data_IF_097775767034
#
_entry.id   IF_097775767034
#
_cell.length_a   1.000
_cell.length_b   1.000
_cell.length_c   1.000
_cell.angle_alpha   90.00
_cell.angle_beta   90.00
_cell.angle_gamma   90.00
#
_symmetry.space_group_name_H-M   'P 1'
#
loop_
_entity.id
_entity.type
_entity.pdbx_description
1 polymer ?
#
# COMPACT_ATOMS: atom_id res chain seq x y z
N UNK A 1 -11.88 -9.84 -12.41
CA UNK A 1 -11.31 -8.58 -12.67
C UNK A 1 -11.62 -7.83 -11.36
N UNK A 2 -11.14 -7.32 -10.25
CA UNK A 2 -11.38 -6.40 -9.77
C UNK A 2 -11.41 -4.90 -10.23
N UNK A 3 -12.52 -4.69 -10.39
CA UNK A 3 -12.75 -3.59 -11.23
C UNK A 3 -12.24 -2.16 -10.64
N UNK A 4 -11.92 -0.77 -11.40
CA UNK A 4 -11.30 0.21 -11.41
C UNK A 4 -12.73 1.66 -10.94
N UNK A 5 -12.87 1.51 -9.69
CA UNK A 5 -13.64 2.63 -9.33
C UNK A 5 -13.05 4.25 -10.44
N UNK A 6 -13.85 5.27 -9.89
CA UNK A 6 -13.72 6.24 -10.74
C UNK A 6 -14.15 7.71 -9.21
N UNK A 7 -13.34 8.67 -9.00
CA UNK A 7 -13.74 10.01 -8.22
C UNK A 7 -13.29 11.43 -9.16
N UNK A 8 -14.26 11.94 -8.73
CA UNK A 8 -14.43 13.43 -9.55
C UNK A 8 -14.67 14.15 -8.46
N UNK A 9 -13.66 15.56 -8.07
CA UNK A 9 -13.62 16.12 -7.38
C UNK A 9 -13.80 17.86 -7.63
N UNK A 10 -15.11 18.43 -8.24
CA UNK A 10 -15.39 19.49 -8.64
C UNK A 10 -15.15 20.89 -7.72
N UNK A 11 -14.07 21.43 -7.35
CA UNK A 11 -14.02 22.59 -6.29
C UNK A 11 -14.50 23.52 -6.32
N UNK A 12 -14.94 23.78 -7.73
CA UNK A 12 -16.09 25.32 -8.23
C UNK A 12 -17.01 24.79 -7.25
N UNK A 13 -17.80 24.05 -7.38
CA UNK A 13 -18.93 22.99 -6.91
C UNK A 13 -19.02 22.42 -5.72
N UNK A 14 -17.71 22.51 -4.97
CA UNK A 14 -17.54 21.32 -3.85
C UNK A 14 -18.20 20.51 -3.58
N UNK A 15 -18.33 19.82 -5.22
CA UNK A 15 -19.08 18.31 -5.32
C UNK A 15 -17.87 17.02 -5.47
N UNK A 16 -18.15 16.55 -4.65
CA UNK A 16 -17.18 15.09 -5.23
C UNK A 16 -18.17 14.05 -5.28
N UNK A 17 -18.18 13.61 -6.66
CA UNK A 17 -18.72 12.37 -6.62
C UNK A 17 -18.28 11.15 -7.17
N UNK A 18 -18.47 10.40 -6.70
CA UNK A 18 -17.56 8.74 -6.26
C UNK A 18 -18.57 7.72 -7.15
N UNK A 19 -18.16 7.22 -8.42
CA UNK A 19 -18.79 6.07 -8.96
C UNK A 19 -19.17 4.98 -7.86
N UNK A 20 -20.16 4.28 -8.41
CA UNK A 20 -20.30 3.22 -7.04
C UNK A 20 -19.32 2.09 -6.90
N UNK A 21 -18.39 1.65 -7.67
CA UNK A 21 -17.05 0.78 -7.53
C UNK A 21 -16.28 1.12 -6.21
N UNK A 22 -15.94 3.28 -6.27
CA UNK A 22 -15.39 3.64 -5.50
C UNK A 22 -15.87 3.43 -4.25
N UNK A 23 -17.14 3.85 -4.17
CA UNK A 23 -17.93 3.52 -2.30
C UNK A 23 -17.95 2.27 -2.06
N UNK A 24 -18.01 1.14 -2.81
CA UNK A 24 -17.92 -0.42 -2.80
C UNK A 24 -16.30 -0.64 -2.14
N UNK A 25 -15.58 -0.07 -2.77
CA UNK A 25 -14.41 -0.03 -1.93
C UNK A 25 -14.17 0.57 -0.68
N UNK A 26 -14.68 1.91 -0.25
CA UNK A 26 -14.76 2.12 0.80
C UNK A 26 -15.71 1.48 1.87
N UNK A 27 -16.07 0.36 1.35
CA UNK A 27 -17.83 -0.46 2.64
C UNK A 27 -19.18 0.57 2.19
N UNK A 28 -18.94 1.56 1.12
CA UNK A 28 -20.05 2.24 1.49
C UNK A 28 -21.25 1.64 0.51
N UNK A 29 -22.73 2.13 0.82
CA UNK A 29 -23.81 1.72 0.03
C UNK A 29 -23.82 2.87 -1.60
N UNK A 30 -24.07 1.96 -2.25
CA UNK A 30 -24.12 2.65 -3.69
C UNK A 30 -24.85 4.37 -4.18
N UNK A 31 -25.87 4.51 -2.94
CA UNK A 31 -26.22 5.46 -2.53
C UNK A 31 -25.88 6.62 -1.66
N UNK A 32 -24.68 6.40 -1.07
CA UNK A 32 -23.92 7.02 -0.27
C UNK A 32 -23.59 8.82 -0.82
N UNK A 33 -23.66 9.64 -0.45
CA UNK A 33 -23.16 11.20 -0.79
C UNK A 33 -22.00 11.11 0.59
N UNK A 34 -20.83 11.08 -0.58
CA UNK A 34 -19.41 11.63 0.30
C UNK A 34 -18.85 13.23 0.12
N UNK A 35 -18.61 13.80 1.08
CA UNK A 35 -17.74 14.71 1.22
C UNK A 35 -16.60 14.54 1.15
N UNK A 36 -15.35 15.93 0.81
CA UNK A 36 -14.40 15.65 0.84
C UNK A 36 -13.74 15.07 2.66
N UNK A 37 -14.19 15.63 3.43
CA UNK A 37 -14.84 15.43 4.88
C UNK A 37 -14.43 13.99 5.09
N UNK A 38 -15.66 13.32 4.75
CA UNK A 38 -16.26 11.80 4.90
C UNK A 38 -15.06 11.30 4.03
N UNK A 39 -14.56 11.40 3.20
CA UNK A 39 -13.39 10.83 2.78
C UNK A 39 -12.09 10.63 3.51
N UNK A 40 -11.91 11.99 3.97
CA UNK A 40 -10.97 11.87 5.22
C UNK A 40 -11.21 10.84 6.41
N UNK A 41 -12.41 10.90 6.76
CA UNK A 41 -12.76 10.01 8.28
C UNK A 41 -12.99 8.52 7.52
N UNK A 42 -12.74 8.23 6.33
CA UNK A 42 -12.95 6.61 5.96
C UNK A 42 -11.61 6.38 5.77
N UNK A 43 -10.49 7.21 5.35
CA UNK A 43 -9.00 6.75 5.79
C UNK A 43 -8.54 6.25 6.89
N UNK A 44 -7.65 5.23 7.27
CA UNK A 44 -7.19 4.53 8.48
C UNK A 44 -6.83 5.57 8.89
N UNK A 45 -6.24 5.78 10.62
CA UNK A 45 -6.21 7.32 11.14
C UNK A 45 -4.52 7.38 11.04
N UNK A 46 -4.05 6.76 10.32
CA UNK A 46 -1.80 6.31 10.23
C UNK A 46 -1.76 6.82 9.32
N UNK A 47 -2.65 6.71 8.23
CA UNK A 47 -2.65 7.23 6.45
C UNK A 47 -2.99 8.14 5.96
N UNK A 48 -3.77 9.12 6.75
CA UNK A 48 -4.32 10.45 6.57
C UNK A 48 -3.61 11.52 6.32
N UNK A 49 -2.35 11.78 7.38
CA UNK A 49 -1.36 12.78 6.93
C UNK A 49 -0.60 12.54 5.88
N UNK A 50 0.07 11.03 5.15
CA UNK A 50 0.13 11.04 4.09
C UNK A 50 -0.91 11.57 2.78
N UNK A 51 -2.26 11.36 3.56
CA UNK A 51 -3.00 11.35 1.94
C UNK A 51 -2.78 12.74 1.88
N UNK A 52 -3.51 13.46 2.87
CA UNK A 52 -3.42 15.02 2.82
C UNK A 52 -2.07 15.57 2.71
N UNK A 53 -0.97 15.35 2.61
CA UNK A 53 0.15 15.35 1.87
C UNK A 53 0.11 15.67 1.00
N UNK A 54 -0.38 14.36 -0.29
CA UNK A 54 -0.02 13.93 -1.48
C UNK A 54 -1.34 14.93 -2.23
N UNK A 55 -2.39 15.08 -1.57
CA UNK A 55 -3.58 15.89 -1.55
C UNK A 55 -3.05 17.08 -2.38
N UNK A 56 -2.40 17.83 -0.99
CA UNK A 56 -2.01 19.49 -1.46
C UNK A 56 -0.90 19.64 -2.12
N UNK A 57 0.25 18.44 -2.48
CA UNK A 57 0.76 18.22 -3.54
C UNK A 57 0.52 18.22 -4.92
N UNK A 58 -0.36 17.61 -5.21
CA UNK A 58 -1.45 17.86 -6.29
C UNK A 58 -1.97 19.17 -6.56
N UNK A 59 -2.52 20.03 -5.42
CA UNK A 59 -2.78 21.52 -5.41
C UNK A 59 -1.75 22.29 -5.71
N UNK A 60 -0.72 21.77 -5.60
CA UNK A 60 0.71 22.91 -5.88
C UNK A 60 0.73 23.51 -7.56
N UNK A 61 0.27 24.54 -8.14
CA UNK A 61 0.15 25.51 -9.04
C UNK A 61 1.78 25.18 -9.74
N UNK A 62 2.88 25.22 -8.92
CA UNK A 62 4.35 25.03 -9.44
C UNK A 62 4.64 23.31 -9.12
N UNK A 63 4.09 22.61 -8.96
CA UNK A 63 3.83 20.86 -8.59
C UNK A 63 3.14 20.35 -10.02
N UNK A 64 3.44 19.00 -10.38
CA UNK A 64 2.53 18.22 -11.35
C UNK A 64 1.67 18.00 -11.75
N UNK A 65 0.73 18.24 -10.57
CA UNK A 65 -0.79 18.06 -10.58
C UNK A 65 -0.96 16.77 -10.30
N UNK A 66 0.16 15.89 -10.52
CA UNK A 66 -0.18 14.35 -10.40
C UNK A 66 -0.62 14.39 -9.03
N UNK A 67 -1.24 12.99 -8.72
CA UNK A 67 -1.82 11.76 -7.10
C UNK A 67 -1.46 10.68 -7.56
N UNK A 68 -0.53 9.76 -7.15
CA UNK A 68 -0.47 8.39 -7.01
C UNK A 68 -0.57 7.97 -5.32
N UNK A 69 -1.15 7.20 -4.90
CA UNK A 69 -1.11 7.43 -3.63
C UNK A 69 -1.71 5.68 -3.07
N UNK A 70 -1.09 4.92 -2.32
CA UNK A 70 -1.68 4.11 -1.66
C UNK A 70 -1.80 4.11 0.13
N UNK A 71 -3.57 3.55 0.37
CA UNK A 71 -3.47 4.28 1.76
C UNK A 71 -4.69 2.81 2.22
N UNK A 72 -4.74 2.96 3.40
CA UNK A 72 -5.71 1.86 4.09
C UNK A 72 -7.00 2.68 4.39
N UNK A 73 -8.23 2.09 3.82
CA UNK A 73 -9.47 2.28 3.79
C UNK A 73 -10.21 1.66 5.23
N UNK A 74 -11.17 2.68 6.01
CA UNK A 74 -11.21 2.01 7.07
C UNK A 74 -12.94 2.11 7.34
N UNK A 75 -13.04 0.39 8.60
CA UNK A 75 -14.90 0.32 8.86
C UNK A 75 -15.31 1.22 9.66
N UNK A 76 -15.99 1.91 9.14
CA UNK A 76 -17.29 3.10 10.31
C UNK A 76 -17.71 2.12 11.41
N UNK A 77 -17.81 0.74 10.66
CA UNK A 77 -18.23 0.13 12.43
C UNK A 77 -17.37 -0.32 13.52
N UNK A 78 -16.22 -0.99 12.81
CA UNK A 78 -14.88 -1.35 13.42
C UNK A 78 -14.07 -0.35 13.64
N UNK A 79 -13.96 0.51 13.05
CA UNK A 79 -12.52 1.27 12.83
C UNK A 79 -11.43 0.88 12.59
N UNK A 80 -11.32 -0.26 12.22
CA UNK A 80 -9.99 -1.06 12.09
C UNK A 80 -10.06 -0.99 10.06
N UNK A 81 -8.85 -1.31 10.07
CA UNK A 81 -8.45 -1.09 8.81
C UNK A 81 -9.06 -2.22 7.40
N UNK A 82 -9.91 -1.90 6.81
CA UNK A 82 -10.84 -2.55 5.54
C UNK A 82 -9.93 -3.30 4.36
N UNK A 83 -9.72 -2.56 3.51
CA UNK A 83 -9.01 -2.53 2.40
C UNK A 83 -7.80 -1.66 1.98
N UNK A 84 -6.61 -2.29 1.41
CA UNK A 84 -5.80 -1.40 0.68
C UNK A 84 -6.22 -1.01 -0.56
N UNK A 85 -5.86 0.37 -0.60
CA UNK A 85 -6.38 1.18 -2.23
C UNK A 85 -5.36 1.71 -2.69
N UNK A 86 -4.84 1.84 -3.68
CA UNK A 86 -3.82 2.62 -4.59
C UNK A 86 -5.09 3.85 -5.51
N UNK A 87 -4.92 5.12 -5.55
CA UNK A 87 -5.53 5.98 -5.75
C UNK A 87 -4.70 6.69 -6.63
N UNK A 88 -5.09 6.87 -8.30
CA UNK A 88 -4.18 7.87 -8.93
C UNK A 88 -5.16 8.92 -9.79
N UNK A 89 -4.14 9.93 -9.95
CA UNK A 89 -5.43 11.25 -10.69
C UNK A 89 -4.47 12.42 -10.75
N UNK A 90 -5.36 13.49 -11.43
CA UNK A 90 -4.65 14.66 -11.48
C UNK A 90 -5.38 15.72 -11.17
N UNK A 91 -5.22 16.73 -10.84
CA UNK A 91 -5.71 18.40 -10.65
C UNK A 91 -5.48 18.84 -11.91
N UNK A 92 -6.34 19.91 -12.11
CA UNK A 92 -6.62 20.62 -13.28
C UNK A 92 -6.80 21.76 -12.84
N UNK A 93 -6.45 22.80 -13.57
CA UNK A 93 -5.82 24.31 -12.50
C UNK A 93 -6.91 25.30 -13.61
N UNK A 94 -7.29 26.21 -13.20
CA UNK A 94 -7.84 27.81 -14.16
C UNK A 94 -6.44 27.99 -15.09
N UNK A 95 -7.04 28.98 -16.22
CA UNK A 95 -5.94 29.25 -17.36
C UNK A 95 -4.86 30.01 -16.97
N UNK A 96 -4.86 30.37 -15.31
CA UNK A 96 -3.03 31.10 -15.41
C UNK A 96 -2.99 30.18 -14.12
N UNK A 97 -3.04 28.68 -14.17
CA UNK A 97 -2.61 27.86 -13.21
C UNK A 97 -2.01 28.51 -12.33
N UNK A 98 -3.10 28.93 -11.32
CA UNK A 98 -2.91 29.76 -9.73
C UNK A 98 -4.03 29.02 -8.92
N UNK A 99 -5.27 28.35 -9.12
CA UNK A 99 -5.89 27.74 -8.51
C UNK A 99 -6.62 26.35 -9.31
N UNK A 100 -6.62 25.19 -8.65
CA UNK A 100 -7.42 24.29 -8.80
C UNK A 100 -9.00 23.91 -9.08
N UNK A 101 -9.32 24.11 -9.74
CA UNK A 101 -10.50 24.12 -10.25
C UNK A 101 -11.46 22.24 -10.09
N UNK A 102 -10.34 21.66 -10.58
CA UNK A 102 -11.13 20.00 -10.37
C UNK A 102 -9.82 19.28 -10.10
N UNK A 103 -10.26 17.86 -9.44
CA UNK A 103 -9.41 17.21 -9.16
C UNK A 103 -10.07 15.65 -9.46
N UNK A 104 -9.62 14.83 -10.35
CA UNK A 104 -10.38 13.62 -10.62
C UNK A 104 -9.24 12.45 -10.86
N UNK A 105 -9.89 11.16 -11.01
CA UNK A 105 -8.70 10.06 -10.47
C UNK A 105 -9.28 8.71 -11.07
N UNK A 106 -8.78 7.65 -10.19
CA UNK A 106 -9.30 6.02 -10.02
C UNK A 106 -8.86 6.00 -8.73
N UNK A 107 -9.58 4.79 -8.06
CA UNK A 107 -9.16 3.67 -6.93
C UNK A 107 -9.19 1.89 -7.32
N UNK A 108 -8.26 1.77 -6.90
CA UNK A 108 -8.28 -0.03 -7.11
C UNK A 108 -7.99 -0.13 -5.82
N UNK A 109 -8.52 -1.58 -5.68
CA UNK A 109 -8.20 -2.64 -4.77
C UNK A 109 -6.91 -3.33 -5.09
N UNK A 110 -5.91 -2.82 -3.73
CA UNK A 110 -4.76 -3.93 -3.86
C UNK A 110 -4.76 -4.58 -2.69
N UNK A 111 -5.62 -5.13 -2.14
CA UNK A 111 -5.78 -5.87 -1.03
C UNK A 111 -4.60 -7.51 -1.36
N UNK A 112 -5.48 -7.98 -2.68
CA UNK A 112 -4.80 -8.75 -2.57
C UNK A 112 -3.20 -8.85 -3.28
N UNK A 113 -2.99 -7.81 -4.01
CA UNK A 113 -1.73 -7.74 -4.22
C UNK A 113 -0.30 -7.52 -2.46
N UNK A 114 -1.05 -6.91 -1.76
CA UNK A 114 -0.10 -6.60 -0.46
C UNK A 114 -0.65 -7.77 0.25
N UNK A 115 -1.31 -8.44 0.05
CA UNK A 115 -1.27 -9.77 1.08
C UNK A 115 -0.72 -11.09 0.12
N UNK A 116 -0.12 -10.85 -0.94
CA UNK A 116 0.54 -12.03 -1.63
C UNK A 116 2.14 -10.99 -1.42
N UNK A 117 1.97 -10.17 -1.72
CA UNK A 117 3.83 -9.66 -1.20
C UNK A 117 4.05 -9.83 0.30
N UNK A 118 3.38 -10.08 0.87
CA UNK A 118 3.34 -9.99 2.35
C UNK A 118 3.76 -11.94 2.96
N UNK A 119 2.81 -12.79 1.75
CA UNK A 119 3.31 -14.00 1.96
C UNK A 119 4.56 -14.30 1.27
N UNK A 120 4.96 -13.61 0.45
CA UNK A 120 6.10 -13.70 -0.21
C UNK A 120 7.22 -13.23 0.75
N UNK A 121 7.06 -12.27 1.18
CA UNK A 121 8.36 -11.72 2.09
C UNK A 121 7.88 -12.60 3.72
N UNK A 122 7.18 -13.33 4.13
CA UNK A 122 6.76 -14.50 5.13
C UNK A 122 7.75 -15.57 4.80
N UNK A 123 7.51 -15.74 3.43
CA UNK A 123 8.27 -17.81 2.77
C UNK A 123 9.68 -17.03 3.15
N UNK A 124 9.97 -16.05 2.06
CA UNK A 124 11.17 -15.50 2.23
C UNK A 124 12.30 -15.76 3.50
N UNK A 125 11.69 -14.76 4.89
CA UNK A 125 12.02 -14.94 6.19
C UNK A 125 12.45 -16.48 6.38
N UNK A 126 10.99 -17.22 6.15
CA UNK A 126 11.17 -18.67 6.71
C UNK A 126 12.40 -19.09 6.17
N UNK A 127 12.27 -18.62 4.49
CA UNK A 127 13.49 -20.16 3.77
C UNK A 127 14.82 -19.40 4.44
N UNK A 128 15.54 -18.55 4.33
CA UNK A 128 16.41 -17.32 5.11
C UNK A 128 17.07 -18.33 6.41
N UNK A 129 15.77 -18.28 7.64
CA UNK A 129 16.46 -19.11 8.37
C UNK A 129 16.61 -20.03 8.52
N UNK A 130 15.88 -21.07 7.75
CA UNK A 130 16.59 -22.93 7.38
C UNK A 130 17.68 -22.38 6.66
N UNK A 131 17.88 -21.82 6.02
CA UNK A 131 19.26 -21.69 5.32
C UNK A 131 20.84 -21.19 5.98
N UNK A 132 20.09 -20.76 6.92
CA UNK A 132 21.44 -19.95 8.31
C UNK A 132 21.72 -21.05 9.16
N UNK A 133 20.53 -21.54 9.44
CA UNK A 133 20.53 -22.80 10.38
C UNK A 133 21.17 -24.40 9.92
N UNK A 134 20.79 -24.79 8.50
CA UNK A 134 21.61 -25.87 7.39
C UNK A 134 22.85 -25.66 7.50
N UNK A 135 23.17 -23.99 7.53
CA UNK A 135 24.45 -23.90 7.24
C UNK A 135 25.61 -23.90 8.63
N UNK A 136 24.51 -23.92 9.48
CA UNK A 136 25.39 -24.06 10.99
C UNK A 136 25.85 -25.26 11.37
N UNK A 137 25.04 -26.08 11.07
CA UNK A 137 24.65 -27.55 10.94
C UNK A 137 25.69 -28.44 10.26
N UNK A 138 25.91 -28.12 9.19
CA UNK A 138 26.68 -28.67 8.35
C UNK A 138 28.31 -28.08 8.17
N UNK A 139 28.93 -26.59 8.89
CA UNK A 139 29.48 -26.58 9.03
C UNK A 139 30.26 -27.04 10.38
N UNK A 140 29.50 -27.43 11.20
CA UNK A 140 29.57 -28.32 12.53
C UNK A 140 29.87 -29.29 12.25
N UNK A 141 29.30 -30.17 11.01
CA UNK A 141 29.83 -31.80 10.64
C UNK A 141 31.15 -31.73 10.26
N UNK A 142 30.95 -30.81 9.44
CA UNK A 142 32.49 -31.02 8.71
C UNK A 142 33.59 -30.44 9.85
N UNK A 143 33.46 -29.37 10.25
CA UNK A 143 34.64 -29.18 11.57
C UNK A 143 34.87 -30.72 12.16
N UNK A 144 33.87 -31.81 12.57
CA UNK A 144 33.87 -32.48 13.44
C UNK A 144 34.89 -33.90 12.52
N UNK A 145 34.37 -33.89 11.22
CA UNK A 145 34.88 -34.71 10.20
C UNK A 145 36.34 -34.57 9.98
N UNK A 146 36.51 -33.35 10.06
CA UNK A 146 37.82 -32.93 10.03
C UNK A 146 38.82 -33.05 11.32
N UNK A 147 38.00 -33.01 12.06
CA UNK A 147 39.25 -33.09 13.47
C UNK A 147 39.01 -34.80 13.66
N UNK A 148 38.26 -35.79 12.98
CA UNK A 148 38.38 -37.11 12.87
C UNK A 148 39.78 -38.03 11.99
N UNK A 149 39.51 -36.99 11.06
CA UNK A 149 40.56 -37.36 10.40
C UNK A 149 41.67 -37.07 10.72
N UNK A 150 42.11 -35.75 10.77
CA UNK A 150 43.26 -35.67 11.49
C UNK A 150 43.86 -36.16 13.04
N UNK A 151 42.74 -36.99 13.82
CA UNK A 151 42.88 -37.38 14.68
C UNK A 151 43.82 -39.57 14.36
N UNK A 152 43.01 -39.93 13.07
CA UNK A 152 43.31 -40.92 12.78
C UNK A 152 44.54 -41.02 12.28
N UNK A 153 44.88 -39.91 11.14
CA UNK A 153 46.34 -40.09 10.60
C UNK A 153 47.28 -39.80 12.07
N UNK A 154 47.24 -39.83 12.63
CA UNK A 154 48.27 -39.73 14.22
C UNK A 154 48.42 -40.89 14.79
N UNK A 155 47.44 -41.70 14.43
CA UNK A 155 47.72 -43.42 15.61
C UNK A 155 48.41 -44.46 14.54
N UNK A 156 48.80 -43.89 13.21
CA UNK A 156 49.19 -44.78 12.35
C UNK A 156 50.37 -44.67 11.89
N UNK A 157 51.60 -43.75 12.86
CA UNK A 157 52.80 -44.09 12.80
C UNK A 157 54.44 -44.68 14.04
#
# INVERSE_FOLDING_TARGET
>A
AAGVGTWDYNLVENTLTWSNRCKEIFGLPAAAEVTYADFLELLYPPDRPATEAAVAAAYDPAGPGTYDIEYRTRSRETGQPLLWARATGRAFFDEGRTQVQRFIGTITDITGQKNMEDQLREAYNELEQKVVFRNLELEREVRELRARVAAGAGQGS
#
